data_IF_939428643823
#
_entry.id   IF_939428643823
#
_cell.length_a   1.000
_cell.length_b   1.000
_cell.length_c   1.000
_cell.angle_alpha   90.00
_cell.angle_beta   90.00
_cell.angle_gamma   90.00
#
_symmetry.space_group_name_H-M   'P 1'
#
loop_
_entity.id
_entity.type
_entity.pdbx_description
1 polymer ?
#
# COMPACT_ATOMS: atom_id res chain seq x y z
N UNK A 1 4.99 23.69 12.69
CA UNK A 1 4.57 22.78 11.80
C UNK A 1 3.06 22.59 10.91
N UNK A 2 3.26 22.75 9.42
CA UNK A 2 2.52 23.05 8.98
C UNK A 2 1.39 21.18 8.84
N UNK A 3 -0.19 21.44 8.50
CA UNK A 3 -1.06 20.56 8.30
C UNK A 3 -0.68 19.45 7.02
N UNK A 4 0.54 19.82 6.66
CA UNK A 4 0.74 18.92 5.64
C UNK A 4 1.85 18.00 5.83
N UNK A 5 2.68 18.75 6.26
CA UNK A 5 4.20 17.44 7.46
C UNK A 5 3.06 16.50 8.50
N UNK A 6 2.18 17.05 9.38
CA UNK A 6 1.41 15.80 9.40
C UNK A 6 0.96 14.89 9.10
N UNK A 7 -0.12 15.34 8.12
CA UNK A 7 -0.18 14.24 6.59
C UNK A 7 1.14 13.72 6.19
N UNK A 8 1.76 13.78 5.81
CA UNK A 8 2.90 13.03 5.23
C UNK A 8 3.79 12.15 6.25
N UNK A 9 4.07 12.42 7.73
CA UNK A 9 4.17 11.45 8.53
C UNK A 9 3.16 10.14 8.72
N UNK A 10 1.66 10.70 8.18
CA UNK A 10 1.13 9.83 8.72
C UNK A 10 1.18 8.84 7.46
N UNK A 11 1.16 9.06 6.63
CA UNK A 11 1.63 8.90 5.30
C UNK A 11 2.70 7.61 5.22
N UNK A 12 4.06 8.22 5.56
CA UNK A 12 5.12 7.61 6.08
C UNK A 12 4.86 6.20 6.70
N UNK A 13 3.84 6.12 7.74
CA UNK A 13 4.35 5.00 9.19
C UNK A 13 2.84 4.07 8.37
N UNK A 14 2.06 4.49 7.90
CA UNK A 14 1.41 3.55 6.97
C UNK A 14 1.96 2.55 6.38
N UNK A 15 2.73 3.50 4.92
CA UNK A 15 3.65 2.74 4.21
C UNK A 15 4.15 2.03 5.02
N UNK A 16 5.44 1.90 6.40
CA UNK A 16 6.17 1.06 6.53
C UNK A 16 5.37 0.12 7.16
N UNK A 17 3.74 0.19 7.45
CA UNK A 17 2.79 -0.85 8.23
C UNK A 17 2.77 -1.19 7.32
N UNK A 18 2.12 -1.32 5.67
CA UNK A 18 1.96 -2.34 5.18
C UNK A 18 2.77 -3.07 4.24
N UNK A 19 4.55 -1.79 4.04
CA UNK A 19 5.52 -3.20 3.55
C UNK A 19 5.42 -4.17 4.46
N UNK A 20 5.48 -3.96 5.70
CA UNK A 20 5.52 -5.07 6.43
C UNK A 20 4.54 -6.08 6.33
N UNK A 21 3.64 -5.81 6.35
CA UNK A 21 2.26 -6.70 6.11
C UNK A 21 2.42 -7.59 5.09
N UNK A 22 2.73 -6.95 3.70
CA UNK A 22 3.03 -7.14 2.48
C UNK A 22 4.23 -8.16 2.57
N UNK A 23 5.35 -8.29 3.14
CA UNK A 23 6.13 -8.84 3.41
C UNK A 23 6.25 -10.62 4.32
N UNK A 24 5.10 -9.89 5.39
CA UNK A 24 4.38 -11.20 5.77
C UNK A 24 3.52 -11.88 5.30
N UNK A 25 2.72 -11.57 4.19
CA UNK A 25 1.68 -12.18 3.51
C UNK A 25 2.41 -13.07 2.62
N UNK A 26 3.83 -12.28 1.97
CA UNK A 26 4.63 -13.23 1.25
C UNK A 26 5.63 -14.25 1.79
N UNK A 27 5.62 -13.76 2.92
CA UNK A 27 5.95 -14.87 3.32
C UNK A 27 5.36 -16.30 4.09
N UNK A 28 4.20 -15.84 3.95
CA UNK A 28 2.49 -16.92 4.37
C UNK A 28 2.17 -17.46 3.17
N UNK A 29 2.35 -16.70 1.42
CA UNK A 29 2.83 -17.40 0.45
C UNK A 29 3.43 -18.68 0.41
N UNK A 30 4.15 -18.01 0.52
CA UNK A 30 5.61 -19.10 0.05
C UNK A 30 5.45 -20.25 1.03
N UNK A 31 5.33 -20.18 2.19
CA UNK A 31 5.04 -21.60 2.97
C UNK A 31 3.42 -22.30 2.66
N UNK A 32 2.65 -21.31 1.81
CA UNK A 32 1.21 -22.44 1.78
C UNK A 32 1.51 -23.33 0.65
N UNK A 33 0.12 -24.28 1.04
CA UNK A 33 0.15 -25.76 0.51
C UNK A 33 0.14 -25.63 -1.10
N UNK A 34 0.71 -26.73 -1.85
CA UNK A 34 1.23 -26.38 -3.12
C UNK A 34 -0.03 -25.89 -4.21
N UNK A 35 -1.52 -26.52 -3.61
CA UNK A 35 -2.38 -26.15 -4.08
C UNK A 35 -2.72 -24.89 -3.98
N UNK A 36 -2.93 -24.19 -2.73
CA UNK A 36 -3.16 -22.63 -2.53
C UNK A 36 -2.05 -22.06 -2.90
N UNK A 37 -1.11 -22.32 -3.08
CA UNK A 37 0.05 -21.25 -3.44
C UNK A 37 0.76 -19.98 -4.16
N UNK A 38 0.11 -20.75 -5.87
CA UNK A 38 -0.24 -20.22 -6.87
C UNK A 38 -1.37 -19.04 -6.76
N UNK A 39 -2.26 -19.09 -6.40
CA UNK A 39 -3.01 -17.77 -5.76
C UNK A 39 -2.83 -17.08 -4.78
N UNK A 40 -1.94 -17.30 -3.96
CA UNK A 40 -1.58 -16.59 -2.62
C UNK A 40 -0.64 -15.33 -3.05
N UNK A 41 0.33 -16.28 -3.85
CA UNK A 41 1.45 -15.63 -5.01
C UNK A 41 0.73 -14.73 -5.55
N UNK A 42 0.08 -14.80 -6.83
CA UNK A 42 -1.05 -13.96 -7.26
C UNK A 42 -1.36 -12.86 -6.83
N UNK A 43 -2.00 -13.18 -5.82
CA UNK A 43 -2.11 -11.70 -4.77
C UNK A 43 -1.46 -11.14 -3.99
N UNK A 44 -0.27 -11.64 -3.88
CA UNK A 44 0.93 -10.68 -3.41
C UNK A 44 1.20 -10.43 -4.13
N UNK A 45 1.32 -10.59 -5.49
CA UNK A 45 2.25 -10.17 -6.22
C UNK A 45 1.09 -8.30 -7.15
N UNK A 46 0.27 -8.55 -7.11
CA UNK A 46 -1.45 -7.96 -6.96
C UNK A 46 -1.06 -6.32 -5.78
N UNK A 47 -1.25 -6.86 -4.52
CA UNK A 47 -0.56 -6.18 -3.74
C UNK A 47 0.73 -5.73 -3.79
N UNK A 48 1.69 -6.08 -4.36
CA UNK A 48 3.22 -5.53 -4.10
C UNK A 48 2.62 -4.49 -5.63
N UNK A 49 1.81 -4.35 -6.51
CA UNK A 49 1.64 -4.01 -7.78
C UNK A 49 1.23 -2.41 -6.84
N UNK A 50 0.12 -2.85 -6.39
CA UNK A 50 -0.72 -1.71 -5.44
C UNK A 50 0.04 -0.67 -5.07
N UNK A 51 0.90 -1.56 -3.88
CA UNK A 51 1.85 -0.76 -3.09
C UNK A 51 2.89 0.06 -3.90
N UNK A 52 3.10 -0.48 -4.93
CA UNK A 52 4.38 0.37 -5.52
C UNK A 52 3.73 1.46 -6.27
N UNK A 53 2.15 1.22 -6.92
CA UNK A 53 2.12 2.78 -7.41
C UNK A 53 1.52 3.24 -6.50
N UNK A 54 0.80 3.24 -5.27
CA UNK A 54 0.98 4.24 -3.97
C UNK A 54 1.72 4.82 -3.67
N UNK A 55 3.09 3.96 -3.66
CA UNK A 55 4.37 4.85 -2.95
C UNK A 55 4.81 5.80 -4.14
N UNK A 56 4.72 5.31 -5.74
CA UNK A 56 4.84 6.72 -6.51
C UNK A 56 3.98 7.83 -6.60
N UNK A 57 3.15 7.74 -6.32
CA UNK A 57 2.10 8.71 -6.16
C UNK A 57 2.14 9.47 -5.08
N UNK A 58 2.64 8.64 -3.89
CA UNK A 58 3.02 9.67 -2.58
C UNK A 58 4.00 10.31 -2.65
N UNK A 59 5.33 9.98 -3.45
CA UNK A 59 6.22 10.59 -4.06
C UNK A 59 6.06 11.63 -4.62
N UNK A 60 5.18 11.44 -5.65
CA UNK A 60 5.51 12.30 -6.33
C UNK A 60 4.83 13.90 -5.69
N UNK A 61 3.32 13.28 -5.00
CA UNK A 61 2.74 14.27 -4.19
C UNK A 61 3.87 15.07 -3.19
N UNK A 62 4.74 14.61 -2.35
CA UNK A 62 5.92 15.00 -1.86
C UNK A 62 6.76 15.83 -2.38
N UNK A 63 7.09 15.35 -3.54
CA UNK A 63 7.92 16.09 -4.19
C UNK A 63 7.39 17.74 -4.90
N UNK A 64 5.96 17.67 -5.12
CA UNK A 64 5.06 18.79 -5.46
C UNK A 64 5.02 19.90 -4.31
N UNK A 65 4.58 19.32 -3.37
CA UNK A 65 4.33 19.86 -2.11
C UNK A 65 3.53 20.62 -2.62
N UNK A 66 3.82 22.24 -2.84
CA UNK A 66 2.47 23.64 -2.58
C UNK A 66 2.18 23.48 -3.84
N UNK A 67 2.71 22.59 -4.80
CA UNK A 67 2.09 22.26 -5.97
C UNK A 67 1.10 21.33 -6.65
N UNK A 68 0.66 20.54 -5.74
CA UNK A 68 0.16 19.45 -5.67
C UNK A 68 -1.38 19.85 -5.79
N UNK A 69 -2.06 19.30 -6.93
CA UNK A 69 -3.48 19.86 -7.28
C UNK A 69 -4.31 19.12 -6.24
N UNK A 70 -5.53 19.87 -6.26
CA UNK A 70 -6.50 18.70 -5.58
C UNK A 70 -6.88 17.52 -6.21
N UNK A 71 -6.81 16.83 -7.52
CA UNK A 71 -6.92 16.08 -8.19
C UNK A 71 -5.84 15.57 -8.02
N UNK A 72 -4.69 15.60 -7.72
CA UNK A 72 -3.41 14.61 -7.32
C UNK A 72 -3.54 14.03 -5.72
N UNK A 73 -4.00 14.86 -4.95
CA UNK A 73 -4.35 14.54 -3.60
C UNK A 73 -5.52 13.57 -3.65
N UNK A 74 -6.84 13.95 -4.35
CA UNK A 74 -7.60 13.13 -4.14
C UNK A 74 -7.41 11.66 -4.99
N UNK A 75 -6.61 11.36 -5.76
CA UNK A 75 -5.85 10.41 -6.47
C UNK A 75 -5.13 9.41 -5.24
N UNK A 76 -4.56 10.69 -4.71
CA UNK A 76 -3.72 9.90 -3.77
C UNK A 76 -4.51 8.91 -2.49
N UNK A 77 -5.82 9.67 -2.23
CA UNK A 77 -6.23 9.14 -0.78
C UNK A 77 -7.25 8.18 -1.83
N UNK A 78 -7.70 8.21 -2.70
CA UNK A 78 -8.15 7.15 -3.48
C UNK A 78 -7.31 5.70 -3.22
N UNK A 79 -5.91 5.90 -4.24
CA UNK A 79 -5.15 5.01 -3.98
C UNK A 79 -4.55 4.33 -2.75
N UNK A 80 -4.64 5.34 -1.85
CA UNK A 80 -4.39 4.54 -0.77
C UNK A 80 -5.32 4.06 0.70
N UNK A 81 -6.63 4.37 -0.26
CA UNK A 81 -7.73 3.78 0.48
C UNK A 81 -8.19 2.47 -0.12
N UNK A 82 -7.66 2.15 -1.38
CA UNK A 82 -7.65 0.62 -2.11
C UNK A 82 -6.84 0.10 -1.80
N UNK A 83 -5.78 0.78 -1.71
CA UNK A 83 -4.45 -0.24 -1.17
C UNK A 83 -4.35 -0.83 0.33
N UNK A 84 -5.05 0.12 1.17
CA UNK A 84 -5.60 -0.52 2.71
C UNK A 84 -6.76 -1.44 2.44
N UNK A 85 -7.65 -1.22 1.87
CA UNK A 85 -8.38 -2.18 1.62
C UNK A 85 -8.08 -3.37 1.40
N UNK A 86 -7.14 -4.20 0.08
CA UNK A 86 -6.36 -4.54 -0.89
C UNK A 86 -5.47 -5.43 0.79
N UNK A 87 -4.37 -4.66 1.45
CA UNK A 87 -4.23 -5.05 2.21
C UNK A 87 -5.04 -5.76 3.79
N UNK A 88 -6.12 -4.85 3.88
CA UNK A 88 -6.78 -5.56 5.01
C UNK A 88 -7.71 -7.27 4.37
N UNK A 89 -7.99 -7.06 3.15
CA UNK A 89 -8.53 -8.21 2.67
C UNK A 89 -7.49 -10.01 2.34
N UNK A 90 -6.47 -8.90 1.77
CA UNK A 90 -5.30 -9.98 2.30
C UNK A 90 -4.81 -10.93 3.42
N UNK A 91 -4.92 -9.92 4.46
CA UNK A 91 -4.46 -10.78 5.86
C UNK A 91 -5.94 -11.53 6.38
N UNK A 92 -7.30 -11.25 5.92
CA UNK A 92 -8.03 -11.89 6.24
C UNK A 92 -7.85 -13.45 6.04
N UNK A 93 -7.84 -13.33 4.04
CA UNK A 93 -7.55 -14.71 3.66
C UNK A 93 -6.32 -15.01 3.88
N UNK A 94 -5.22 -15.49 4.15
CA UNK A 94 -3.92 -15.42 4.28
C UNK A 94 -4.21 -15.39 6.07
N UNK A 95 -4.89 -15.00 6.86
CA UNK A 95 -5.06 -15.23 8.58
C UNK A 95 -5.29 -16.16 8.96
#
# INVERSE_FOLDING_TARGET
MTTSDIQFEKFDRQLAEWKAQVAKLEAKAAGAAAEAKPAYLREVEELKEKFAKSQKQYDDVRKAQKGASSDVMDGLKSAWHDLGVAVGNAKDRFG
#
